data_IF_083905245117
#
_entry.id   IF_083905245117
#
_cell.length_a   1.000
_cell.length_b   1.000
_cell.length_c   1.000
_cell.angle_alpha   90.00
_cell.angle_beta   90.00
_cell.angle_gamma   90.00
#
_symmetry.space_group_name_H-M   'P 1'
#
loop_
_entity.id
_entity.type
_entity.pdbx_description
1 polymer ?
#
# COMPACT_ATOMS: atom_id res chain seq x y z
N UNK A 1 7.39 12.48 8.70
CA UNK A 1 6.14 11.74 9.16
C UNK A 1 4.96 12.17 9.80
N UNK A 2 4.46 11.57 9.79
CA UNK A 2 2.44 12.51 10.03
C UNK A 2 1.91 11.56 11.27
N UNK A 3 2.51 10.38 11.15
CA UNK A 3 2.32 9.07 11.89
C UNK A 3 3.44 8.27 12.86
N UNK A 4 3.52 8.16 13.96
CA UNK A 4 4.24 7.98 14.67
C UNK A 4 4.97 5.90 14.24
N UNK A 5 3.73 5.33 14.14
CA UNK A 5 3.25 3.88 13.38
C UNK A 5 2.34 3.53 12.28
N UNK A 6 2.76 2.61 11.45
CA UNK A 6 1.37 1.91 10.46
C UNK A 6 0.18 1.96 11.27
N UNK A 7 0.14 1.19 12.46
CA UNK A 7 -0.95 1.14 12.97
C UNK A 7 -1.68 2.06 13.58
N UNK A 8 -1.17 3.79 13.95
CA UNK A 8 -1.63 4.84 14.08
C UNK A 8 -2.14 5.47 12.55
N UNK A 9 -1.74 5.25 11.70
CA UNK A 9 -1.74 5.57 10.57
C UNK A 9 -3.36 4.93 9.69
N UNK A 10 -3.28 3.66 10.10
CA UNK A 10 -4.21 2.75 9.52
C UNK A 10 -5.56 2.91 10.36
N UNK A 11 -5.55 3.18 11.71
CA UNK A 11 -6.19 3.05 12.74
C UNK A 11 -7.05 4.65 12.58
N UNK A 12 -6.21 6.05 12.08
CA UNK A 12 -6.91 7.00 11.76
C UNK A 12 -7.67 6.97 10.27
N UNK A 13 -7.31 6.47 9.12
CA UNK A 13 -7.91 6.02 7.85
C UNK A 13 -9.43 5.67 8.40
N UNK A 14 -9.31 4.54 8.88
CA UNK A 14 -10.22 4.05 9.22
C UNK A 14 -11.84 4.47 9.84
N UNK A 15 -11.31 5.18 10.73
CA UNK A 15 -12.75 6.35 11.08
C UNK A 15 -13.20 6.96 9.96
N UNK A 16 -12.83 7.49 8.86
CA UNK A 16 -13.09 7.54 7.67
C UNK A 16 -14.38 6.51 7.19
N UNK A 17 -13.74 5.34 7.21
CA UNK A 17 -14.57 4.29 6.25
C UNK A 17 -13.89 4.29 4.83
N UNK A 18 -13.29 5.50 4.45
CA UNK A 18 -12.69 5.81 3.02
C UNK A 18 -11.72 5.12 2.42
N UNK A 19 -11.30 4.55 1.83
CA UNK A 19 -10.20 3.64 1.51
C UNK A 19 -10.00 4.18 -0.14
N UNK A 20 -10.13 5.15 -0.44
CA UNK A 20 -10.13 5.72 -2.15
C UNK A 20 -8.28 6.32 -2.02
N UNK A 21 -7.58 6.06 -2.51
CA UNK A 21 -6.67 6.54 -2.62
C UNK A 21 -6.61 7.35 -2.62
N UNK A 22 -7.02 8.27 -4.35
CA UNK A 22 -7.40 9.76 -4.34
C UNK A 22 -8.22 10.58 -3.25
N UNK A 23 -8.49 10.07 -2.24
CA UNK A 23 -9.20 11.06 -1.29
C UNK A 23 -8.31 10.94 -0.03
N UNK A 24 -7.58 9.50 -0.08
CA UNK A 24 -6.75 10.19 0.91
C UNK A 24 -5.48 10.83 0.77
N UNK A 25 -5.06 10.72 -0.67
CA UNK A 25 -3.86 11.73 -0.78
C UNK A 25 -4.45 13.15 -0.18
N UNK A 26 -5.78 13.69 -0.83
CA UNK A 26 -6.23 15.14 -1.20
C UNK A 26 -6.18 15.49 0.73
N UNK A 27 -6.32 14.66 1.96
CA UNK A 27 -6.91 14.63 2.96
C UNK A 27 -5.89 14.51 3.81
N UNK A 28 -5.05 13.92 3.31
CA UNK A 28 -3.41 14.10 4.13
C UNK A 28 -2.40 15.38 3.49
N UNK A 29 -3.05 15.87 2.36
CA UNK A 29 -2.16 17.00 1.84
C UNK A 29 -1.38 16.68 1.34
N UNK A 30 -1.11 15.60 0.39
CA UNK A 30 -0.05 14.79 -0.24
C UNK A 30 -0.17 15.07 -1.59
N UNK A 31 1.26 16.00 -2.35
CA UNK A 31 1.01 15.78 -3.71
C UNK A 31 1.33 14.74 -4.39
N UNK A 32 0.77 13.83 -5.35
CA UNK A 32 1.08 12.74 -5.89
C UNK A 32 1.24 13.14 -7.38
N UNK A 33 2.40 12.49 -7.75
CA UNK A 33 3.17 13.32 -9.12
C UNK A 33 3.41 11.83 -10.24
N UNK A 34 2.90 12.38 -11.39
CA UNK A 34 2.85 10.86 -12.10
C UNK A 34 4.06 11.49 -13.48
N UNK A 35 5.36 10.86 -13.59
CA UNK A 35 6.49 11.61 -14.25
C UNK A 35 7.51 9.85 -14.76
N UNK A 36 7.79 10.31 -16.06
CA UNK A 36 9.07 8.94 -16.48
C UNK A 36 10.03 9.04 -15.87
N UNK A 37 9.86 8.37 -14.57
CA UNK A 37 10.79 7.55 -14.11
C UNK A 37 11.82 6.36 -14.65
N UNK A 38 12.95 6.73 -14.78
CA UNK A 38 14.14 4.98 -14.92
C UNK A 38 13.32 3.62 -14.73
N UNK A 39 13.47 2.94 -15.66
CA UNK A 39 12.58 1.69 -15.78
C UNK A 39 13.02 0.80 -14.72
N UNK A 40 14.01 0.83 -13.48
CA UNK A 40 13.97 0.53 -12.14
C UNK A 40 13.46 0.71 -11.29
N UNK A 41 13.09 2.21 -11.82
CA UNK A 41 12.04 3.07 -10.19
C UNK A 41 10.74 3.17 -10.71
N UNK A 42 10.12 2.12 -9.74
CA UNK A 42 8.42 2.08 -9.95
C UNK A 42 7.68 3.34 -9.36
N UNK A 43 8.54 3.88 -8.07
CA UNK A 43 7.81 5.34 -7.21
C UNK A 43 8.79 5.56 -6.67
N UNK A 44 8.78 6.53 -5.95
CA UNK A 44 9.54 7.11 -4.55
C UNK A 44 8.80 8.21 -3.67
N UNK A 45 8.96 8.17 -3.06
CA UNK A 45 8.57 9.31 -1.97
C UNK A 45 9.35 10.25 -1.14
N UNK A 46 9.04 11.86 -0.93
CA UNK A 46 9.31 12.46 0.08
C UNK A 46 8.55 12.95 1.05
N UNK A 47 8.65 12.11 2.26
CA UNK A 47 7.81 12.51 3.35
C UNK A 47 7.82 13.90 4.20
N UNK A 48 8.94 14.35 3.75
CA UNK A 48 9.06 15.65 4.58
C UNK A 48 8.68 16.69 3.87
N UNK A 49 8.52 16.75 2.20
CA UNK A 49 7.45 17.44 1.46
C UNK A 49 6.49 16.93 0.95
N UNK A 50 5.79 15.74 1.84
CA UNK A 50 5.11 15.09 1.43
C UNK A 50 4.29 15.18 -0.06
N UNK A 51 5.16 14.70 -0.77
CA UNK A 51 5.62 14.80 -2.03
C UNK A 51 5.82 13.58 -2.57
N UNK A 52 5.06 12.48 -3.43
CA UNK A 52 5.60 10.91 -4.27
C UNK A 52 5.10 11.12 -5.92
N UNK A 53 5.97 10.54 -6.04
CA UNK A 53 6.30 10.11 -7.22
C UNK A 53 5.88 8.69 -7.76
N UNK A 54 5.42 8.73 -8.77
CA UNK A 54 5.07 7.34 -9.54
C UNK A 54 5.02 7.36 -11.20
N UNK A 55 5.77 6.22 -11.35
CA UNK A 55 5.93 6.15 -13.04
C UNK A 55 5.43 5.75 -13.86
N UNK A 56 4.77 7.01 -14.77
CA UNK A 56 3.76 6.56 -15.22
C UNK A 56 3.81 5.27 -16.28
N UNK A 57 4.48 4.77 -16.35
CA UNK A 57 4.84 3.53 -17.20
C UNK A 57 4.74 2.06 -16.70
N UNK A 58 3.61 2.23 -15.47
CA UNK A 58 3.55 0.91 -14.83
C UNK A 58 2.01 0.20 -15.50
N UNK A 59 2.41 -0.72 -15.32
CA UNK A 59 1.33 -1.99 -15.37
C UNK A 59 0.29 -2.15 -14.25
N UNK A 60 0.92 -1.82 -12.72
CA UNK A 60 0.21 -1.77 -11.17
C UNK A 60 0.34 -0.63 -10.81
N UNK A 61 -0.14 0.84 -10.99
CA UNK A 61 0.37 1.86 -10.50
C UNK A 61 -0.77 2.12 -8.95
N UNK A 62 -1.55 1.53 -9.03
CA UNK A 62 -2.25 1.77 -7.63
C UNK A 62 -1.58 1.01 -6.43
N UNK A 63 -1.14 -0.09 -6.69
CA UNK A 63 -0.27 -0.67 -5.50
C UNK A 63 0.75 0.08 -5.63
N UNK A 64 1.85 0.65 -6.35
CA UNK A 64 2.73 1.72 -6.29
C UNK A 64 2.39 2.85 -5.78
N UNK A 65 1.20 3.53 -5.72
CA UNK A 65 0.81 4.54 -5.07
C UNK A 65 0.43 4.55 -4.29
N UNK A 66 -0.49 3.18 -3.63
CA UNK A 66 -0.23 3.07 -2.21
C UNK A 66 0.61 2.68 -1.09
N UNK A 67 1.40 2.36 -1.94
CA UNK A 67 2.85 2.19 -1.08
C UNK A 67 3.55 3.21 -0.95
N UNK A 68 3.73 4.53 -1.72
CA UNK A 68 4.29 5.71 -1.16
C UNK A 68 3.45 6.44 -0.55
N UNK A 69 2.34 6.42 -0.89
CA UNK A 69 1.11 7.08 0.03
C UNK A 69 1.54 6.38 1.78
N UNK A 70 1.59 5.76 1.69
CA UNK A 70 2.08 5.09 3.21
C UNK A 70 3.82 5.47 3.76
N UNK A 71 4.84 5.65 2.93
CA UNK A 71 5.74 5.98 3.32
C UNK A 71 5.75 7.72 3.30
N UNK A 72 4.81 8.77 2.73
CA UNK A 72 4.18 9.63 3.30
C UNK A 72 3.98 10.19 4.28
N UNK A 73 3.36 9.00 5.01
CA UNK A 73 2.52 8.89 6.30
C UNK A 73 3.19 8.71 7.67
N UNK A 74 4.15 7.84 7.25
CA UNK A 74 4.74 7.13 8.45
C UNK A 74 6.67 7.28 8.37
N UNK A 75 7.10 7.84 7.29
CA UNK A 75 8.06 7.89 7.18
C UNK A 75 9.20 9.16 7.69
N UNK A 76 10.38 9.10 8.17
CA UNK A 76 10.98 10.89 8.52
C UNK A 76 11.82 10.67 7.22
N UNK A 77 12.54 9.89 6.28
CA UNK A 77 13.77 9.79 5.69
C UNK A 77 13.59 10.99 4.60
N UNK A 78 14.77 11.66 4.64
CA UNK A 78 14.89 13.13 4.14
C UNK A 78 16.10 12.66 2.55
N UNK A 79 16.04 11.62 2.35
CA UNK A 79 16.57 11.25 1.05
C UNK A 79 16.36 9.11 0.39
N UNK A 80 15.38 8.87 -0.13
CA UNK A 80 14.51 8.03 -0.22
C UNK A 80 15.35 7.18 -1.26
N UNK A 81 16.49 7.45 -1.56
CA UNK A 81 17.24 6.55 -2.67
C UNK A 81 18.43 6.35 -2.00
N UNK A 82 18.90 7.28 -0.98
CA UNK A 82 20.60 6.61 -0.38
C UNK A 82 20.31 6.08 1.25
N UNK A 83 19.34 6.34 1.58
CA UNK A 83 19.31 5.23 2.90
C UNK A 83 19.85 4.38 3.29
N UNK A 84 21.08 4.21 3.99
CA UNK A 84 21.86 2.74 3.07
C UNK A 84 22.16 1.74 4.45
N UNK A 85 21.42 1.48 5.58
CA UNK A 85 21.32 0.36 6.15
C UNK A 85 20.20 -0.87 5.69
N UNK A 86 20.44 -1.90 4.91
CA UNK A 86 19.89 -2.67 4.26
C UNK A 86 19.06 -3.69 5.10
N UNK A 87 19.05 -3.43 6.72
CA UNK A 87 17.75 -3.90 7.27
C UNK A 87 17.07 -2.79 7.71
N UNK A 88 16.99 -1.54 7.76
CA UNK A 88 15.88 -0.86 8.29
C UNK A 88 15.26 -0.50 7.38
N UNK A 89 15.57 -0.39 5.68
CA UNK A 89 14.95 -0.36 4.67
C UNK A 89 14.20 -1.59 4.40
N UNK A 90 14.27 -2.62 4.60
CA UNK A 90 13.49 -3.35 4.62
C UNK A 90 12.75 -4.07 5.47
N UNK A 91 12.31 -3.39 6.69
CA UNK A 91 11.53 -3.12 7.42
C UNK A 91 10.44 -2.26 6.86
N UNK A 92 10.90 -0.75 7.17
CA UNK A 92 10.29 0.25 6.19
C UNK A 92 9.60 0.00 4.75
N UNK A 93 10.13 -0.83 4.10
CA UNK A 93 9.72 -1.07 2.81
C UNK A 93 8.56 -2.38 2.95
N UNK A 94 8.39 -2.92 3.82
CA UNK A 94 7.89 -4.47 4.44
C UNK A 94 6.22 -3.56 5.01
N UNK A 95 6.70 -2.52 5.25
CA UNK A 95 5.59 -2.15 6.46
C UNK A 95 4.69 -0.69 5.37
N UNK A 96 5.50 0.03 4.16
CA UNK A 96 4.50 0.11 3.06
C UNK A 96 3.93 -0.77 2.76
N UNK A 97 4.57 -1.63 1.93
CA UNK A 97 4.11 -3.09 1.42
C UNK A 97 2.44 -3.41 2.02
N UNK A 98 2.63 -3.63 3.17
CA UNK A 98 1.81 -3.90 4.02
C UNK A 98 0.19 -3.35 4.08
N UNK A 99 0.67 -1.90 4.44
CA UNK A 99 -0.07 -0.94 4.41
C UNK A 99 -0.99 -0.92 3.17
N UNK A 100 0.01 -0.93 1.94
CA UNK A 100 -0.52 -0.57 0.97
C UNK A 100 -1.69 -1.60 0.26
N UNK A 101 -1.41 -3.14 0.48
CA UNK A 101 -2.14 -4.04 0.64
C UNK A 101 -3.51 -4.03 1.30
N UNK A 102 -3.26 -3.73 2.58
CA UNK A 102 -4.60 -3.23 3.69
C UNK A 102 -5.44 -2.67 2.70
N UNK A 103 -4.49 -1.35 2.52
CA UNK A 103 -5.44 -0.23 2.17
C UNK A 103 -6.56 -0.38 0.51
N UNK A 104 -5.94 -1.07 -0.32
CA UNK A 104 -6.16 -1.61 -1.57
C UNK A 104 -7.19 -2.86 -1.44
N UNK A 105 -7.27 -3.45 0.01
CA UNK A 105 -8.08 -4.55 -0.12
C UNK A 105 -9.18 -3.80 0.88
N UNK A 106 -9.02 -3.09 1.39
CA UNK A 106 -9.99 -2.51 2.22
C UNK A 106 -11.11 -1.75 1.38
N UNK A 107 -10.80 -1.05 0.15
CA UNK A 107 -11.14 -0.24 -0.91
C UNK A 107 -11.86 -1.52 -1.29
N UNK A 108 -11.22 -2.46 -2.01
CA UNK A 108 -11.84 -3.54 -2.85
C UNK A 108 -13.26 -3.99 -2.09
N UNK A 109 -13.05 -4.18 -0.84
CA UNK A 109 -14.26 -4.99 -0.39
C UNK A 109 -15.65 -3.60 -0.65
N UNK A 110 -15.13 -2.44 -0.28
CA UNK A 110 -16.40 -1.53 -0.01
C UNK A 110 -16.81 -1.27 -1.38
N UNK A 111 -15.97 -1.44 -2.78
CA UNK A 111 -16.45 -1.40 -3.73
C UNK A 111 -17.57 -2.65 -4.40
N UNK A 112 -17.39 -3.96 -3.99
CA UNK A 112 -17.06 -4.75 -4.30
C UNK A 112 -18.69 -5.32 -3.34
N UNK A 113 -18.39 -5.01 -2.26
CA UNK A 113 -19.76 -5.34 -1.41
C UNK A 113 -19.61 -6.60 -1.01
N UNK A 114 -18.66 -7.43 -1.26
CA UNK A 114 -18.40 -9.00 -0.60
C UNK A 114 -17.91 -9.05 0.98
N UNK A 115 -18.70 -9.90 1.43
CA UNK A 115 -18.62 -10.35 3.25
C UNK A 115 -16.82 -10.46 3.18
N UNK A 116 -16.47 -10.22 4.25
CA UNK A 116 -15.06 -10.26 5.18
C UNK A 116 -14.37 -12.30 4.62
N UNK A 117 -15.36 -13.20 4.42
CA UNK A 117 -15.51 -14.43 5.08
C UNK A 117 -15.08 -14.81 3.37
N UNK A 118 -15.92 -14.12 2.27
CA UNK A 118 -16.35 -14.52 1.02
C UNK A 118 -14.27 -13.83 0.32
N UNK A 119 -13.79 -13.73 0.98
CA UNK A 119 -12.73 -12.64 0.66
C UNK A 119 -11.71 -13.97 -0.18
N UNK A 120 -11.29 -13.77 -1.47
CA UNK A 120 -10.43 -14.53 -2.29
C UNK A 120 -9.14 -13.95 -2.60
N UNK A 121 -8.20 -13.77 -1.92
CA UNK A 121 -7.04 -13.59 -2.44
C UNK A 121 -6.48 -13.31 -3.71
N UNK A 122 -6.39 -14.36 -4.39
CA UNK A 122 -6.62 -14.51 -6.34
C UNK A 122 -7.12 -13.63 -6.86
N UNK A 123 -8.44 -13.52 -6.64
CA UNK A 123 -9.45 -12.68 -7.43
C UNK A 123 -9.14 -11.38 -6.84
N UNK A 124 -8.74 -10.76 -5.74
CA UNK A 124 -8.20 -9.51 -5.21
C UNK A 124 -6.85 -9.10 -6.30
N UNK A 125 -6.14 -9.97 -6.11
CA UNK A 125 -5.14 -9.57 -6.91
C UNK A 125 -5.24 -9.46 -8.54
N UNK A 126 -5.77 -10.32 -8.94
CA UNK A 126 -6.10 -10.75 -10.22
C UNK A 126 -6.99 -9.02 -10.66
N UNK A 127 -8.22 -9.20 -10.01
CA UNK A 127 -8.86 -8.12 -10.30
C UNK A 127 -8.48 -6.55 -10.33
N UNK A 128 -7.05 -6.13 -9.08
CA UNK A 128 -6.48 -5.16 -8.70
C UNK A 128 -5.33 -4.83 -9.20
N UNK A 129 -5.34 -6.14 -10.25
CA UNK A 129 -3.52 -6.08 -10.76
C UNK A 129 -2.36 -6.13 -10.18
N UNK A 130 -2.50 -6.63 -8.72
CA UNK A 130 -1.48 -6.96 -7.87
C UNK A 130 -0.40 -7.73 -8.18
N UNK A 131 1.32 -7.52 -8.65
CA UNK A 131 1.64 -8.83 -9.09
C UNK A 131 1.57 -10.26 -8.59
N UNK A 132 1.86 -11.39 -8.74
CA UNK A 132 2.33 -12.57 -8.31
C UNK A 132 2.55 -12.71 -6.94
N UNK A 133 3.58 -12.12 -7.33
CA UNK A 133 4.98 -12.31 -6.06
C UNK A 133 4.18 -11.56 -4.71
N UNK A 134 3.50 -10.97 -4.57
CA UNK A 134 2.71 -10.51 -3.48
C UNK A 134 1.66 -10.96 -2.57
N UNK A 135 1.38 -12.46 -3.73
CA UNK A 135 0.07 -13.01 -3.20
C UNK A 135 -0.03 -13.08 -1.76
N UNK A 136 1.29 -13.71 -1.23
CA UNK A 136 1.59 -13.88 0.46
C UNK A 136 1.54 -12.72 1.07
N UNK A 137 2.04 -11.67 0.47
CA UNK A 137 1.88 -10.12 1.33
C UNK A 137 0.33 -9.78 1.35
N UNK A 138 -0.56 -10.13 0.09
CA UNK A 138 -2.14 -9.85 -0.23
C UNK A 138 -2.34 -10.58 1.09
N UNK A 139 -2.23 -12.11 1.30
CA UNK A 139 -2.91 -12.53 1.95
C UNK A 139 -2.70 -12.04 3.69
N UNK A 140 -1.72 -12.33 3.98
CA UNK A 140 -1.10 -11.43 5.32
C UNK A 140 -2.46 -10.09 5.79
N UNK A 141 -2.35 -9.08 4.50
CA UNK A 141 -2.82 -7.96 5.07
C UNK A 141 -3.93 -8.14 4.59
N UNK A 142 -4.72 -8.96 4.50
CA UNK A 142 -6.12 -9.49 4.75
C UNK A 142 -6.56 -9.90 5.64
N UNK A 143 -5.80 -10.94 6.16
CA UNK A 143 -6.27 -11.22 7.52
C UNK A 143 -6.38 -10.26 8.62
N UNK A 144 -5.11 -8.93 8.82
CA UNK A 144 -5.18 -7.69 9.61
C UNK A 144 -6.44 -7.19 8.61
N UNK A 145 -6.69 -6.75 7.55
CA UNK A 145 -7.64 -5.81 7.00
C UNK A 145 -9.20 -5.95 7.51
N UNK A 146 -9.10 -7.56 7.42
CA UNK A 146 -10.77 -8.17 7.55
C UNK A 146 -10.87 -8.85 8.83
N UNK A 147 -10.08 -9.29 9.65
CA UNK A 147 -10.31 -9.95 10.63
C UNK A 147 -10.32 -11.71 10.50
N UNK A 148 -10.06 -11.80 9.80
CA UNK A 148 -10.21 -13.48 9.10
C UNK A 148 -9.09 -14.36 9.17
N UNK A 149 -9.35 -15.67 8.81
CA UNK A 149 -7.78 -16.58 8.85
C UNK A 149 -8.08 -16.74 7.41
N UNK A 150 -7.00 -16.73 6.11
CA UNK A 150 -6.81 -17.55 4.98
C UNK A 150 -5.91 -18.43 4.99
N UNK A 151 -6.54 -20.34 4.51
CA UNK A 151 -5.70 -21.21 4.89
C UNK A 151 -4.78 -21.12 3.76
N UNK A 152 -3.38 -21.12 4.59
CA UNK A 152 -1.98 -21.76 3.29
C UNK A 152 -2.35 -22.69 2.03
N UNK A 153 -3.30 -23.27 2.12
CA UNK A 153 -3.62 -24.42 1.22
C UNK A 153 -4.77 -23.52 -0.05
N UNK A 154 -5.03 -22.28 -0.08
CA UNK A 154 -5.79 -21.66 -1.00
C UNK A 154 -4.43 -20.58 -1.69
N UNK A 155 -3.54 -20.66 -1.49
CA UNK A 155 -2.15 -19.58 -2.11
C UNK A 155 -1.52 -20.69 -2.92
N UNK A 156 -1.36 -21.79 -3.15
CA UNK A 156 -0.75 -22.64 -3.67
C UNK A 156 -1.66 -23.38 -5.00
N UNK A 157 -2.80 -22.87 -5.33
CA UNK A 157 -3.65 -23.66 -6.27
C UNK A 157 -2.92 -22.66 -8.03
#
# INVERSE_FOLDING_TARGET
>A
MLFDTLDSALADIDKSSDYNLDRLIRNYDIDCRYEYLPNDIHGYSMPLTRTMFINNSLEFPDLVKAHELIHCLIDDSAEPLIESSYVSNSKIEGRADHGALYLMIKEYITLTGIEPEDFNVLNFCNQCRVPAKYVFQSANAAESALDITIPDSTLYR
#
